data_IF_696400432690
#
_entry.id   IF_696400432690
#
_cell.length_a   1.000
_cell.length_b   1.000
_cell.length_c   1.000
_cell.angle_alpha   90.00
_cell.angle_beta   90.00
_cell.angle_gamma   90.00
#
_symmetry.space_group_name_H-M   'P 1'
#
loop_
_entity.id
_entity.type
_entity.pdbx_description
1 polymer ?
#
# COMPACT_ATOMS: atom_id res chain seq x y z
N UNK A 1 -43.75 -25.85 17.99
CA UNK A 1 -42.87 -25.95 16.95
C UNK A 1 -43.14 -23.85 16.47
N UNK A 2 -42.20 -23.15 17.14
CA UNK A 2 -42.24 -21.75 17.02
C UNK A 2 -41.44 -21.50 15.62
N UNK A 3 -41.61 -21.45 14.44
CA UNK A 3 -40.45 -20.74 13.16
C UNK A 3 -40.54 -19.35 13.39
N UNK A 4 -38.58 -18.91 14.01
CA UNK A 4 -38.58 -17.98 13.89
C UNK A 4 -38.25 -17.28 12.51
N UNK A 5 -38.51 -16.23 12.14
CA UNK A 5 -38.51 -15.79 11.36
C UNK A 5 -36.86 -14.74 11.64
N UNK A 6 -35.98 -15.63 10.61
CA UNK A 6 -34.96 -14.47 10.40
C UNK A 6 -35.33 -13.18 9.72
N UNK A 7 -35.11 -12.02 10.32
CA UNK A 7 -35.05 -10.65 9.53
C UNK A 7 -33.60 -10.28 8.69
N UNK A 8 -34.01 -10.40 7.38
CA UNK A 8 -33.64 -10.23 6.01
C UNK A 8 -32.87 -8.77 6.15
N UNK A 9 -31.71 -8.45 6.74
CA UNK A 9 -31.10 -7.29 6.33
C UNK A 9 -30.77 -6.41 4.81
N UNK A 10 -31.67 -5.74 4.67
CA UNK A 10 -31.33 -5.21 2.91
C UNK A 10 -30.05 -4.86 2.83
N UNK A 11 -29.47 -5.91 1.82
CA UNK A 11 -28.44 -5.43 1.23
C UNK A 11 -28.34 -4.13 0.50
N UNK A 12 -27.14 -3.29 1.12
CA UNK A 12 -27.15 -1.78 0.38
C UNK A 12 -26.69 -2.07 -1.37
N UNK A 13 -28.16 -1.63 -2.35
CA UNK A 13 -28.05 -1.53 -3.64
C UNK A 13 -26.56 -1.47 -4.32
N UNK A 14 -26.01 -1.64 -4.90
CA UNK A 14 -24.97 -1.29 -5.34
C UNK A 14 -25.67 -0.77 -6.59
N UNK A 15 -25.37 0.76 -7.09
CA UNK A 15 -25.93 1.37 -8.09
C UNK A 15 -25.66 1.05 -9.44
N UNK A 16 -26.12 0.96 -10.54
CA UNK A 16 -26.02 -0.09 -11.59
C UNK A 16 -24.60 1.31 -12.35
N UNK A 17 -23.67 0.51 -12.96
CA UNK A 17 -23.59 0.30 -14.50
C UNK A 17 -22.51 2.55 -14.22
N UNK A 18 -21.56 2.42 -13.13
CA UNK A 18 -19.97 3.22 -13.54
C UNK A 18 -19.81 3.03 -14.78
N UNK A 19 -19.18 3.89 -15.65
CA UNK A 19 -18.77 3.58 -16.86
C UNK A 19 -17.23 2.83 -16.53
N UNK A 20 -17.15 1.47 -17.63
CA UNK A 20 -15.90 1.07 -16.81
C UNK A 20 -14.68 1.66 -16.48
N UNK A 21 -13.99 1.49 -15.29
CA UNK A 21 -12.68 2.60 -15.27
C UNK A 21 -11.23 1.55 -15.20
N UNK A 22 -10.39 1.98 -15.59
CA UNK A 22 -9.45 1.51 -16.35
C UNK A 22 -8.26 1.70 -15.46
N UNK A 23 -7.05 1.06 -15.37
CA UNK A 23 -6.04 1.34 -14.46
C UNK A 23 -5.12 2.27 -14.50
N UNK A 24 -5.50 2.62 -15.66
CA UNK A 24 -4.63 4.56 -15.77
C UNK A 24 -5.63 5.64 -15.15
N UNK A 25 -7.05 5.10 -15.05
CA UNK A 25 -7.76 6.04 -14.16
C UNK A 25 -7.73 6.51 -12.80
N UNK A 26 -7.07 5.70 -12.12
CA UNK A 26 -6.52 4.93 -10.53
C UNK A 26 -5.07 6.37 -10.83
N UNK A 27 -4.10 5.79 -12.00
CA UNK A 27 -3.05 6.51 -11.72
C UNK A 27 -3.38 7.73 -12.13
N UNK A 28 -4.26 8.05 -12.76
CA UNK A 28 -4.57 9.54 -13.10
C UNK A 28 -4.87 10.63 -12.34
N UNK A 29 -6.08 9.56 -11.32
CA UNK A 29 -6.41 10.12 -9.61
C UNK A 29 -5.54 10.62 -9.07
N UNK A 30 -4.17 9.42 -8.89
CA UNK A 30 -3.32 9.97 -8.07
C UNK A 30 -2.24 10.69 -8.47
N UNK A 31 -2.03 10.73 -9.41
CA UNK A 31 -0.65 12.37 -10.23
C UNK A 31 -2.13 13.38 -10.25
N UNK A 32 -2.87 13.83 -10.14
CA UNK A 32 -3.66 14.66 -10.20
C UNK A 32 -3.94 15.52 -8.71
N UNK A 33 -4.43 14.41 -8.29
CA UNK A 33 -4.62 14.80 -6.70
C UNK A 33 -3.96 14.00 -5.58
N UNK A 34 -2.34 13.96 -5.73
CA UNK A 34 -1.98 13.17 -4.56
C UNK A 34 -2.22 13.02 -3.22
N UNK A 35 -2.63 14.16 -2.93
CA UNK A 35 -3.27 14.97 -1.38
C UNK A 35 -4.31 13.75 -0.81
N UNK A 36 -5.45 13.69 -1.96
CA UNK A 36 -6.59 13.17 -1.88
C UNK A 36 -6.89 11.51 -1.86
N UNK A 37 -5.79 10.89 -3.10
CA UNK A 37 -5.42 9.90 -3.36
C UNK A 37 -4.18 9.69 -3.35
N UNK A 38 -3.18 9.12 -2.02
CA UNK A 38 -1.90 9.47 -1.81
C UNK A 38 -1.00 8.15 -2.32
N UNK A 39 -1.48 6.66 -2.09
CA UNK A 39 -1.33 5.57 -2.34
C UNK A 39 -1.69 4.73 -3.49
N UNK A 40 -1.30 4.36 -4.62
CA UNK A 40 -2.05 2.92 -5.06
C UNK A 40 -0.95 1.78 -5.15
N UNK A 41 -1.81 0.72 -5.05
CA UNK A 41 -1.38 -0.53 -5.02
C UNK A 41 -1.77 -1.36 -6.25
N UNK A 42 -1.12 -1.51 -7.34
CA UNK A 42 -1.39 -2.55 -8.02
C UNK A 42 -1.10 -3.57 -8.68
N UNK A 43 -1.62 -4.61 -8.92
CA UNK A 43 -1.13 -6.07 -9.25
C UNK A 43 -0.59 -6.14 -10.17
N UNK A 44 1.01 -6.86 -9.95
CA UNK A 44 0.91 -6.94 -11.57
C UNK A 44 1.24 -8.84 -11.34
N UNK A 45 0.59 -9.76 -10.98
CA UNK A 45 0.68 -10.83 -11.07
C UNK A 45 -0.50 -11.36 -12.13
N UNK A 46 -1.09 -10.54 -12.66
CA UNK A 46 -1.85 -10.89 -13.47
C UNK A 46 -3.31 -11.80 -12.88
N UNK A 47 -4.41 -12.53 -13.80
CA UNK A 47 -5.43 -13.16 -13.50
C UNK A 47 -5.27 -14.07 -12.21
N UNK A 48 -5.48 -14.17 -11.40
CA UNK A 48 -5.33 -15.14 -10.36
C UNK A 48 -6.06 -14.50 -8.72
N UNK A 49 -6.00 -15.46 -7.99
CA UNK A 49 -6.49 -14.82 -6.69
C UNK A 49 -5.86 -14.15 -5.60
N UNK A 50 -4.48 -13.96 -6.15
CA UNK A 50 -3.50 -13.08 -5.35
C UNK A 50 -3.45 -12.03 -6.23
N UNK A 51 -4.11 -11.73 -6.93
CA UNK A 51 -3.50 -10.24 -7.82
C UNK A 51 -5.00 -9.28 -8.41
N UNK A 52 -6.21 -9.76 -7.48
CA UNK A 52 -7.57 -9.87 -8.06
C UNK A 52 -7.60 -8.19 -8.38
N UNK A 53 -7.14 -7.25 -7.57
CA UNK A 53 -7.52 -6.10 -7.15
C UNK A 53 -6.74 -5.17 -7.17
N UNK A 54 -6.88 -3.96 -7.88
CA UNK A 54 -5.93 -2.26 -7.08
C UNK A 54 -6.65 -1.83 -6.63
N UNK A 55 -6.05 -1.22 -5.79
CA UNK A 55 -6.60 -0.43 -4.77
C UNK A 55 -5.77 1.32 -4.70
N UNK A 56 -6.50 2.20 -4.77
CA UNK A 56 -6.23 3.68 -4.52
C UNK A 56 -7.00 3.88 -3.52
N UNK A 57 -6.05 4.03 -2.50
CA UNK A 57 -6.60 4.62 -1.10
C UNK A 57 -6.80 5.94 -0.75
N UNK A 58 -7.63 6.58 -0.54
CA UNK A 58 -7.96 7.79 -0.51
C UNK A 58 -8.60 8.19 1.24
N UNK A 59 -8.98 9.68 1.21
CA UNK A 59 -9.41 10.29 2.39
C UNK A 59 -8.34 10.22 3.38
N UNK A 60 -6.95 10.63 3.40
CA UNK A 60 -6.13 10.34 4.45
C UNK A 60 -6.04 10.95 5.11
N UNK A 61 -5.95 10.41 6.80
CA UNK A 61 -6.45 11.33 8.24
C UNK A 61 -4.94 11.26 8.72
N UNK A 62 -4.55 11.52 9.89
CA UNK A 62 -3.43 10.50 10.49
C UNK A 62 -2.43 10.44 10.40
N UNK A 63 -1.53 10.35 10.61
CA UNK A 63 0.25 9.28 10.72
C UNK A 63 0.58 9.21 12.07
N UNK A 64 0.84 7.94 12.29
CA UNK A 64 1.68 7.50 13.70
C UNK A 64 2.80 7.36 12.50
N UNK A 65 4.17 8.16 13.16
CA UNK A 65 5.97 7.61 12.29
C UNK A 65 6.52 7.70 13.65
N UNK A 66 7.33 6.32 12.89
CA UNK A 66 8.74 6.49 13.67
C UNK A 66 10.24 7.07 12.79
N UNK A 67 10.43 8.32 12.77
CA UNK A 67 11.52 8.60 12.23
C UNK A 67 12.77 8.15 12.45
N UNK A 68 13.90 8.10 11.09
CA UNK A 68 15.10 7.60 10.98
C UNK A 68 15.73 7.53 12.34
N UNK A 69 15.71 9.22 12.96
CA UNK A 69 16.21 8.81 14.54
C UNK A 69 15.91 8.80 15.93
N UNK A 70 14.50 7.95 15.67
CA UNK A 70 13.93 6.88 15.90
C UNK A 70 12.58 7.82 17.31
N UNK A 71 12.47 9.12 16.57
CA UNK A 71 11.30 9.75 17.25
C UNK A 71 10.21 9.12 16.96
N UNK A 72 8.80 9.11 18.00
CA UNK A 72 7.76 8.37 17.38
C UNK A 72 6.70 9.85 18.00
N UNK A 73 5.72 9.64 16.81
CA UNK A 73 4.71 10.66 16.65
C UNK A 73 3.59 10.18 16.03
N UNK A 74 2.65 10.86 16.77
CA UNK A 74 1.41 10.86 16.12
C UNK A 74 0.15 10.00 17.10
N UNK A 75 -1.00 9.36 16.50
CA UNK A 75 -1.68 8.68 17.28
C UNK A 75 -1.75 7.41 18.06
N UNK A 76 -2.01 7.23 19.36
CA UNK A 76 -1.57 6.11 20.22
C UNK A 76 0.00 6.17 20.53
N UNK A 77 0.94 7.07 19.97
CA UNK A 77 2.38 7.51 21.09
C UNK A 77 2.51 8.10 22.26
N UNK A 78 1.31 8.78 22.97
CA UNK A 78 1.46 9.00 24.05
C UNK A 78 1.76 7.91 25.26
N UNK A 79 3.00 8.31 25.70
CA UNK A 79 3.36 6.97 26.82
C UNK A 79 4.18 5.95 25.92
N UNK A 80 3.82 5.85 24.53
CA UNK A 80 4.85 4.88 23.93
C UNK A 80 6.30 4.94 23.64
N UNK A 81 7.65 4.26 23.99
CA UNK A 81 8.57 4.13 23.05
C UNK A 81 8.55 3.43 21.61
N UNK A 82 7.42 2.43 21.78
CA UNK A 82 7.89 1.83 20.31
C UNK A 82 6.47 2.02 19.60
N UNK A 83 7.24 1.49 17.88
CA UNK A 83 5.94 1.85 16.81
C UNK A 83 4.75 0.53 17.33
N UNK A 84 5.40 -0.42 17.38
CA UNK A 84 4.21 -1.51 17.48
C UNK A 84 2.92 -1.37 18.43
N UNK A 85 3.35 -0.62 19.85
CA UNK A 85 2.80 -0.68 20.93
C UNK A 85 1.82 0.34 20.32
N UNK A 86 2.46 1.54 20.05
CA UNK A 86 1.62 2.61 19.70
C UNK A 86 0.55 2.51 18.41
N UNK A 87 0.91 1.52 17.25
CA UNK A 87 -0.01 0.90 16.18
C UNK A 87 -1.49 0.51 17.34
N UNK A 88 -0.85 -0.46 17.96
CA UNK A 88 -2.02 -1.32 18.49
C UNK A 88 -2.61 -0.53 19.57
N UNK A 89 -2.39 0.70 20.08
CA UNK A 89 -2.87 1.20 20.99
C UNK A 89 -3.95 2.14 19.85
N UNK A 90 -3.62 2.73 18.86
CA UNK A 90 -4.26 3.74 18.07
C UNK A 90 -5.34 2.33 17.11
N UNK A 91 -5.33 0.84 16.82
CA UNK A 91 -6.11 0.06 16.55
C UNK A 91 -7.11 0.03 17.16
N UNK A 92 -6.56 -0.03 18.74
CA UNK A 92 -7.36 -0.77 19.72
C UNK A 92 -8.59 0.47 19.96
N UNK A 93 -7.99 1.44 19.72
CA UNK A 93 -9.11 2.85 19.63
C UNK A 93 -10.02 3.14 18.83
N UNK A 94 -9.73 2.68 17.23
CA UNK A 94 -10.43 2.71 16.49
C UNK A 94 -11.09 1.37 15.55
N UNK A 95 -11.62 0.41 16.52
CA UNK A 95 -11.74 -0.21 16.23
C UNK A 95 -13.26 -0.60 15.79
N UNK A 96 -13.74 -0.96 14.90
CA UNK A 96 -14.85 -0.98 13.93
C UNK A 96 -15.36 -1.94 12.77
N UNK A 97 -16.76 -2.58 13.42
CA UNK A 97 -17.09 -4.28 12.18
C UNK A 97 -16.04 -4.18 11.37
N UNK A 98 -15.66 -5.51 10.89
CA UNK A 98 -15.35 -5.65 9.39
C UNK A 98 -16.08 -5.69 7.98
N UNK A 99 -15.27 -4.60 7.52
CA UNK A 99 -16.18 -4.42 6.38
C UNK A 99 -16.80 -5.64 5.61
N UNK A 100 -18.16 -5.67 4.28
CA UNK A 100 -18.13 -6.35 3.28
C UNK A 100 -17.08 -6.42 2.06
N UNK A 101 -16.50 -5.41 2.04
CA UNK A 101 -15.36 -5.05 0.95
C UNK A 101 -14.14 -5.35 1.69
N UNK A 102 -13.34 -5.44 0.15
CA UNK A 102 -11.83 -5.39 0.82
C UNK A 102 -11.37 -4.77 1.25
N UNK A 103 -11.63 -3.47 1.11
CA UNK A 103 -11.41 -2.47 2.24
C UNK A 103 -12.52 -1.50 2.33
N UNK A 104 -12.61 -0.85 4.02
CA UNK A 104 -13.70 0.17 4.65
C UNK A 104 -13.21 0.65 5.50
N UNK A 105 -11.63 1.42 5.15
CA UNK A 105 -11.18 2.14 6.26
C UNK A 105 -10.63 1.42 6.80
N UNK A 106 -9.22 2.24 7.36
CA UNK A 106 -7.98 1.51 7.75
C UNK A 106 -6.53 2.09 7.90
N UNK A 107 -5.43 1.17 7.68
CA UNK A 107 -4.23 2.38 7.42
C UNK A 107 -3.37 1.56 6.39
N UNK A 108 -2.85 2.80 6.12
CA UNK A 108 -1.45 2.06 4.76
C UNK A 108 -0.43 1.70 5.89
N UNK A 109 0.26 1.15 6.17
CA UNK A 109 1.20 0.52 6.94
C UNK A 109 2.83 0.44 5.97
N UNK A 110 3.39 0.62 6.46
CA UNK A 110 4.97 0.68 6.25
C UNK A 110 5.81 0.19 7.11
N UNK A 111 6.58 -1.23 7.04
CA UNK A 111 7.38 -1.58 8.25
C UNK A 111 8.59 -1.58 7.25
N UNK A 112 9.95 -0.10 8.01
CA UNK A 112 11.18 -0.65 7.48
C UNK A 112 11.73 -1.92 8.24
N UNK A 113 12.78 -2.21 7.34
CA UNK A 113 13.72 -3.50 7.70
C UNK A 113 14.07 -3.38 9.35
N UNK A 114 14.57 -1.86 9.52
CA UNK A 114 15.51 -1.66 10.64
C UNK A 114 14.24 -1.49 12.29
N UNK A 115 12.58 -1.85 11.79
CA UNK A 115 11.90 -1.55 12.86
C UNK A 115 11.88 -2.86 13.77
N UNK A 116 12.89 -4.60 12.83
CA UNK A 116 12.76 -5.70 13.14
C UNK A 116 13.73 -5.20 14.55
N UNK A 117 14.27 -4.07 15.05
CA UNK A 117 14.95 -4.07 16.35
C UNK A 117 13.90 -3.58 17.54
N UNK A 118 12.60 -3.54 17.22
CA UNK A 118 11.92 -3.82 18.10
C UNK A 118 11.26 -4.80 18.28
N UNK A 119 11.48 -5.65 17.95
CA UNK A 119 11.07 -7.38 18.10
C UNK A 119 12.29 -7.79 18.85
N UNK A 120 13.51 -7.71 17.95
CA UNK A 120 14.69 -8.64 18.68
C UNK A 120 16.04 -7.45 18.67
N UNK A 121 15.64 -6.89 19.80
CA UNK A 121 16.92 -6.12 20.37
C UNK A 121 18.86 -6.13 19.65
N UNK A 122 18.63 -7.95 20.17
CA UNK A 122 20.72 -7.92 19.74
C UNK A 122 20.82 -7.60 18.56
N UNK A 123 19.49 -7.17 17.13
CA UNK A 123 19.98 -7.21 15.98
C UNK A 123 20.37 -5.25 15.59
N UNK A 124 21.94 -5.70 14.99
CA UNK A 124 22.68 -4.84 14.77
C UNK A 124 22.54 -3.57 13.09
N UNK A 125 21.26 -3.19 13.32
CA UNK A 125 20.90 -2.58 11.60
C UNK A 125 21.55 -1.51 11.28
N UNK A 126 21.53 -1.51 10.07
CA UNK A 126 22.02 -0.45 9.38
C UNK A 126 21.02 1.39 9.83
N UNK A 127 22.05 2.15 9.56
CA UNK A 127 20.92 3.72 9.64
C UNK A 127 20.01 3.52 8.74
N UNK A 128 18.53 3.73 9.06
CA UNK A 128 17.77 4.55 7.91
C UNK A 128 17.99 5.49 7.48
N UNK A 129 17.39 5.30 6.40
CA UNK A 129 17.62 6.79 5.47
C UNK A 129 16.20 7.49 5.55
N UNK A 130 15.25 6.29 5.54
CA UNK A 130 13.42 7.21 6.22
C UNK A 130 13.34 6.81 7.14
N UNK A 131 11.82 6.66 7.37
CA UNK A 131 11.36 6.13 8.64
C UNK A 131 11.08 4.89 8.47
N UNK A 132 11.74 4.81 10.11
CA UNK A 132 11.79 3.15 10.23
C UNK A 132 10.18 2.78 9.95
N UNK A 133 9.07 3.19 10.15
CA UNK A 133 7.67 2.67 10.36
C UNK A 133 6.73 3.85 10.19
N UNK A 134 5.51 3.82 9.66
CA UNK A 134 4.91 4.46 8.92
C UNK A 134 3.19 3.77 9.36
N UNK A 135 2.51 5.02 9.98
CA UNK A 135 0.90 3.88 9.98
C UNK A 135 -0.17 5.32 9.52
N UNK A 136 -0.67 5.62 8.21
CA UNK A 136 -0.93 6.58 7.99
C UNK A 136 -2.89 5.97 7.84
N UNK A 137 -3.78 6.87 7.91
CA UNK A 137 -5.01 6.69 8.49
C UNK A 137 -5.54 6.78 6.97
N UNK A 138 -6.42 5.45 7.00
CA UNK A 138 -7.35 5.85 5.29
C UNK A 138 -8.60 5.95 5.46
N UNK A 139 -9.62 6.29 5.17
CA UNK A 139 -10.80 6.54 5.54
C UNK A 139 -11.55 6.13 4.44
N UNK A 140 -11.32 5.92 3.37
CA UNK A 140 -11.80 5.72 1.85
C UNK A 140 -10.75 4.95 0.82
N UNK A 141 -11.23 3.79 -0.20
CA UNK A 141 -10.33 3.48 -1.14
C UNK A 141 -11.56 3.27 -1.97
N UNK A 142 -10.57 3.44 -3.73
CA UNK A 142 -11.48 2.66 -4.94
C UNK A 142 -10.48 1.70 -4.99
N UNK A 143 -11.80 0.39 -5.06
CA UNK A 143 -10.96 -0.80 -5.55
C UNK A 143 -11.13 -1.66 -7.03
N UNK A 144 -10.37 -1.76 -7.85
CA UNK A 144 -11.17 -2.11 -8.99
C UNK A 144 -10.60 -3.55 -9.13
N UNK A 145 -11.74 -4.54 -9.31
CA UNK A 145 -11.54 -5.43 -10.07
C UNK A 145 -11.15 -5.70 -11.24
N UNK A 146 -9.58 -6.70 -11.32
CA UNK A 146 -8.76 -6.11 -12.23
C UNK A 146 -9.15 -7.20 -13.94
N UNK A 147 -9.98 -7.98 -12.84
CA UNK A 147 -10.50 -9.28 -14.15
C UNK A 147 -11.80 -8.66 -14.85
N UNK A 148 -12.51 -8.23 -14.08
CA UNK A 148 -13.92 -7.93 -14.36
C UNK A 148 -14.44 -6.50 -14.79
N UNK A 149 -12.92 -5.52 -14.50
CA UNK A 149 -13.20 -4.18 -14.63
C UNK A 149 -13.96 -3.50 -13.64
N UNK A 150 -15.29 -3.74 -12.95
CA UNK A 150 -15.58 -3.30 -11.77
C UNK A 150 -14.91 -2.22 -10.57
N UNK A 151 -15.16 -1.16 -11.13
CA UNK A 151 -15.03 -0.06 -9.87
C UNK A 151 -15.71 -0.19 -8.71
N UNK A 152 -15.62 -0.09 -7.15
CA UNK A 152 -15.67 0.29 -6.55
C UNK A 152 -15.74 1.55 -4.91
N UNK A 153 -15.77 2.34 -5.38
CA UNK A 153 -15.99 3.38 -3.91
C UNK A 153 -16.94 2.79 -2.90
N UNK A 154 -15.58 2.81 -1.65
CA UNK A 154 -15.59 2.49 -0.61
C UNK A 154 -15.09 3.15 0.02
N UNK A 155 -15.93 3.34 1.58
CA UNK A 155 -15.55 4.47 2.39
C UNK A 155 -15.90 4.33 4.10
N UNK A 156 -15.59 4.97 4.77
CA UNK A 156 -16.54 4.57 6.43
C UNK A 156 -18.09 5.30 5.97
N UNK A 157 -18.53 4.79 7.01
CA UNK A 157 -20.23 5.01 6.47
C UNK A 157 -20.42 7.00 6.81
N UNK A 158 -20.14 7.73 7.89
CA UNK A 158 -20.04 9.14 7.92
C UNK A 158 -19.15 9.81 6.24
N UNK A 159 -18.24 9.65 5.56
CA UNK A 159 -17.79 10.04 4.42
C UNK A 159 -18.22 9.78 2.90
N UNK A 160 -19.02 8.47 3.07
CA UNK A 160 -19.19 7.72 1.70
C UNK A 160 -20.00 8.13 0.39
N UNK A 161 -21.25 9.32 1.39
CA UNK A 161 -21.83 10.10 0.41
C UNK A 161 -20.93 11.15 -0.32
N UNK A 162 -20.26 11.42 0.42
CA UNK A 162 -19.57 13.14 -0.16
C UNK A 162 -18.08 12.71 -1.08
N UNK A 163 -17.56 11.70 -0.89
CA UNK A 163 -16.38 10.90 -1.05
C UNK A 163 -16.71 10.21 -2.57
N UNK A 164 -18.18 9.59 -2.46
CA UNK A 164 -18.84 8.93 -3.97
C UNK A 164 -18.62 10.44 -5.09
N UNK A 165 -19.31 11.40 -4.20
CA UNK A 165 -19.57 12.59 -5.55
C UNK A 165 -18.10 13.25 -5.96
N UNK A 166 -17.75 13.40 -4.90
CA UNK A 166 -15.94 13.94 -4.94
C UNK A 166 -15.01 13.12 -6.60
N UNK A 167 -15.56 11.72 -6.48
CA UNK A 167 -14.63 10.59 -6.90
C UNK A 167 -15.80 10.57 -7.98
N UNK A 168 -17.03 11.10 -8.45
CA UNK A 168 -16.92 11.35 -9.93
C UNK A 168 -16.80 12.34 -10.45
N UNK A 169 -16.48 13.49 -9.88
CA UNK A 169 -16.23 15.21 -10.40
C UNK A 169 -14.68 14.82 -10.57
N UNK A 170 -13.90 13.99 -9.90
CA UNK A 170 -12.09 13.90 -10.03
C UNK A 170 -12.38 12.92 -11.43
N UNK A 171 -12.84 11.65 -11.30
CA UNK A 171 -12.98 10.89 -12.83
C UNK A 171 -13.33 11.62 -13.87
N UNK A 172 -14.27 12.54 -13.75
CA UNK A 172 -14.64 13.23 -15.47
C UNK A 172 -13.17 13.99 -15.23
N UNK A 173 -12.68 14.88 -14.36
CA UNK A 173 -11.80 15.34 -14.74
C UNK A 173 -10.22 15.23 -15.24
N UNK A 174 -9.98 14.03 -15.12
CA UNK A 174 -9.11 13.07 -15.04
C UNK A 174 -8.73 12.48 -16.49
N UNK A 175 -10.64 12.10 -16.78
CA UNK A 175 -11.29 11.38 -18.55
C UNK A 175 -11.11 12.89 -19.33
N UNK A 176 -11.41 14.01 -18.92
CA UNK A 176 -11.42 15.41 -19.51
C UNK A 176 -9.97 15.76 -20.14
N UNK A 177 -8.86 15.66 -19.38
CA UNK A 177 -7.78 15.66 -19.72
C UNK A 177 -6.95 14.63 -20.54
N UNK A 178 -6.17 15.66 -21.36
CA UNK A 178 -5.35 14.81 -22.40
C UNK A 178 -4.28 13.81 -21.95
N UNK A 179 -4.55 12.60 -22.57
CA UNK A 179 -3.13 11.30 -21.70
C UNK A 179 -1.83 12.20 -22.25
N UNK A 180 -1.58 12.45 -20.96
CA UNK A 180 -0.10 12.52 -21.13
C UNK A 180 0.85 11.40 -21.44
N UNK A 181 1.41 11.34 -23.08
CA UNK A 181 1.83 10.17 -22.96
C UNK A 181 3.27 10.00 -22.36
N UNK A 182 3.40 8.41 -21.80
CA UNK A 182 4.48 7.73 -20.87
C UNK A 182 5.88 8.46 -22.43
N UNK A 183 6.58 8.74 -20.93
CA UNK A 183 8.16 8.62 -22.06
C UNK A 183 8.75 7.40 -22.21
N UNK A 184 9.13 7.80 -23.72
CA UNK A 184 9.74 6.56 -24.41
C UNK A 184 10.83 5.58 -23.98
N UNK A 185 11.67 6.09 -22.76
CA UNK A 185 12.44 5.84 -22.45
C UNK A 185 12.68 6.36 -21.24
N UNK A 186 12.40 5.32 -20.28
CA UNK A 186 12.54 5.88 -18.43
C UNK A 186 14.40 5.78 -18.24
N UNK A 187 15.16 5.15 -18.74
CA UNK A 187 16.79 5.03 -18.19
C UNK A 187 17.35 5.81 -19.61
N UNK A 188 18.49 6.65 -19.28
CA UNK A 188 19.25 7.01 -19.86
C UNK A 188 20.32 5.64 -20.61
N UNK A 189 20.73 5.13 -19.85
CA UNK A 189 21.71 4.39 -20.03
C UNK A 189 21.58 2.80 -19.70
N UNK A 190 22.60 2.25 -20.37
CA UNK A 190 22.71 0.50 -20.14
C UNK A 190 22.48 0.65 -18.31
N UNK A 191 21.30 -0.54 -17.96
CA UNK A 191 21.17 -0.91 -16.78
C UNK A 191 22.49 -1.63 -16.26
N UNK A 192 23.13 -1.50 -15.73
CA UNK A 192 24.50 -2.20 -14.66
C UNK A 192 24.16 -3.11 -13.69
N UNK A 193 24.44 -4.56 -13.70
CA UNK A 193 24.13 -5.63 -13.09
C UNK A 193 25.19 -5.61 -12.33
N UNK A 194 25.56 -6.55 -11.16
CA UNK A 194 26.81 -6.42 -10.13
C UNK A 194 26.72 -8.04 -10.64
N UNK A 195 28.72 -8.09 -10.89
CA UNK A 195 28.98 -9.26 -11.55
C UNK A 195 28.25 -10.29 -10.81
N UNK A 196 28.14 -11.18 -11.66
CA UNK A 196 27.42 -12.74 -10.93
C UNK A 196 27.93 -14.17 -10.44
N UNK A 197 28.93 -13.77 -10.35
CA UNK A 197 30.29 -14.39 -9.40
C UNK A 197 30.27 -13.86 -7.87
N UNK A 198 29.92 -12.53 -7.60
CA UNK A 198 29.15 -12.23 -6.12
C UNK A 198 28.21 -12.45 -5.98
N UNK A 199 26.84 -12.73 -6.51
CA UNK A 199 25.94 -13.58 -6.02
C UNK A 199 26.07 -14.90 -5.75
N UNK A 200 26.41 -15.57 -6.90
CA UNK A 200 27.08 -17.30 -6.56
C UNK A 200 27.69 -17.60 -5.48
N UNK A 201 28.90 -16.50 -5.10
CA UNK A 201 29.53 -16.56 -4.22
C UNK A 201 28.35 -16.73 -2.74
N UNK A 202 28.01 -15.55 -2.52
CA UNK A 202 27.27 -15.36 -1.59
C UNK A 202 25.95 -16.88 -1.60
N UNK A 203 25.26 -17.08 -2.73
CA UNK A 203 24.87 -18.25 -2.00
C UNK A 203 24.88 -19.76 -2.01
N UNK A 204 26.77 -19.65 -2.05
CA UNK A 204 27.88 -20.22 -1.45
C UNK A 204 27.76 -20.53 -0.12
N UNK A 205 27.76 -19.65 0.75
CA UNK A 205 28.18 -18.99 1.85
C UNK A 205 26.86 -18.89 2.68
N UNK A 206 25.79 -18.55 1.80
CA UNK A 206 24.27 -19.07 2.63
C UNK A 206 24.30 -20.40 3.11
N UNK A 207 24.52 -21.38 1.83
CA UNK A 207 24.27 -22.69 1.85
C UNK A 207 25.07 -23.11 2.92
N UNK A 208 26.73 -22.89 3.03
CA UNK A 208 27.69 -23.11 4.09
C UNK A 208 26.96 -22.89 5.52
N UNK A 209 27.06 -21.31 5.86
CA UNK A 209 25.70 -21.34 6.85
C UNK A 209 24.76 -22.18 7.17
N UNK A 210 24.05 -22.33 6.48
CA UNK A 210 22.80 -23.43 6.98
C UNK A 210 22.92 -24.66 7.03
N UNK A 211 23.88 -25.45 6.49
CA UNK A 211 24.43 -26.32 6.59
C UNK A 211 25.00 -26.64 7.95
N UNK A 212 26.06 -25.59 8.63
CA UNK A 212 26.20 -25.78 10.10
C UNK A 212 25.79 -25.12 11.06
N UNK A 213 24.32 -24.78 10.34
CA UNK A 213 22.75 -24.45 11.58
C UNK A 213 23.63 -22.88 12.05
N UNK A 214 24.23 -22.14 11.34
CA UNK A 214 24.36 -20.69 11.74
C UNK A 214 23.13 -20.04 11.40
N UNK A 215 22.08 -20.27 10.54
CA UNK A 215 21.08 -19.64 10.08
C UNK A 215 20.28 -20.71 9.61
N UNK A 216 18.98 -20.52 9.61
CA UNK A 216 17.60 -21.37 8.90
C UNK A 216 17.71 -21.16 7.20
N UNK A 217 17.82 -19.63 7.28
CA UNK A 217 17.08 -19.28 5.35
C UNK A 217 17.93 -17.92 5.61
N UNK A 218 18.16 -18.16 4.15
CA UNK A 218 18.98 -16.54 3.85
C UNK A 218 18.39 -15.68 2.66
N UNK A 219 17.93 -14.75 2.80
CA UNK A 219 17.07 -13.94 1.43
C UNK A 219 18.66 -13.07 0.74
N UNK A 220 18.89 -13.81 -0.68
CA UNK A 220 19.77 -12.59 -1.47
C UNK A 220 19.42 -11.92 -2.30
N UNK A 221 19.64 -11.06 -2.51
CA UNK A 221 19.61 -9.94 -3.79
C UNK A 221 20.73 -9.68 -4.35
N UNK A 222 20.70 -9.27 -6.27
CA UNK A 222 21.10 -8.95 -7.06
C UNK A 222 20.76 -7.28 -7.20
N UNK A 223 21.71 -6.53 -6.99
CA UNK A 223 21.47 -5.10 -7.61
C UNK A 223 21.32 -4.72 -8.67
N UNK A 224 20.55 -4.35 -9.36
CA UNK A 224 21.24 -3.70 -10.76
C UNK A 224 20.65 -1.86 -10.57
N UNK A 225 21.29 -1.36 -11.59
CA UNK A 225 21.55 0.14 -11.14
C UNK A 225 21.00 0.47 -12.55
N UNK A 226 20.28 1.88 -12.74
CA UNK A 226 20.14 2.88 -13.83
C UNK A 226 20.74 4.03 -13.47
N UNK A 227 20.62 5.23 -14.90
CA UNK A 227 20.10 6.24 -14.08
C UNK A 227 18.62 6.34 -14.79
N UNK A 228 17.77 7.44 -14.28
CA UNK A 228 17.01 7.26 -15.08
C UNK A 228 16.74 9.02 -15.71
N UNK A 229 16.20 9.20 -16.85
CA UNK A 229 15.89 10.21 -17.90
C UNK A 229 15.73 11.66 -17.25
N UNK A 230 15.79 12.27 -17.56
CA UNK A 230 15.65 14.18 -16.33
C UNK A 230 14.25 14.20 -16.54
N UNK A 231 13.24 13.91 -17.44
CA UNK A 231 11.59 13.64 -17.68
C UNK A 231 11.05 12.49 -16.85
N UNK A 232 11.77 11.43 -16.62
CA UNK A 232 10.89 10.12 -15.94
C UNK A 232 10.56 10.61 -14.92
N UNK A 233 9.42 11.11 -14.52
CA UNK A 233 8.72 11.00 -13.30
C UNK A 233 8.48 9.96 -12.77
N UNK A 234 8.94 9.76 -11.47
CA UNK A 234 8.72 8.59 -10.55
C UNK A 234 7.58 8.97 -9.77
N UNK A 235 5.93 8.61 -10.27
CA UNK A 235 5.06 9.11 -9.43
C UNK A 235 4.70 8.27 -8.42
#
# INVERSE_FOLDING_TARGET
RRHQRESRVPRPRVRDAAPAVHGSDLLALHERFPERYPVLLESASGAGTLGRHDVLLALPGERLELSPEGTLRGPGAAGQSRFLAALDAWWTSEQRPAPASPFGGGWFVYLGYELAAEIEPSLRLPRPRFARALAWRMRGALVRDVEGGELRVVAEPEVAADFARQVEADLATVRAAAIRPLPQRLVTDTVVEEPADIFTDGVRAALEAIARGDVYQANLSRPWRASLAADASVS
#
